data_IF_846265454825
#
_entry.id   IF_846265454825
#
_cell.length_a   1.000
_cell.length_b   1.000
_cell.length_c   1.000
_cell.angle_alpha   90.00
_cell.angle_beta   90.00
_cell.angle_gamma   90.00
#
_symmetry.space_group_name_H-M   'P 1'
#
loop_
_entity.id
_entity.type
_entity.pdbx_description
1 polymer ?
#
# COMPACT_ATOMS: atom_id res chain seq x y z
N UNK A 1 -36.47 85.36 -3.73
CA UNK A 1 -35.64 84.74 -3.78
C UNK A 1 -36.15 83.64 -4.13
N UNK A 2 -35.03 82.51 -4.71
CA UNK A 2 -35.41 81.40 -5.76
C UNK A 2 -34.73 80.53 -5.14
N UNK A 3 -35.37 79.32 -4.69
CA UNK A 3 -35.17 77.92 -4.62
C UNK A 3 -35.38 77.10 -5.50
N UNK A 4 -33.75 76.71 -5.79
CA UNK A 4 -33.69 75.39 -6.87
C UNK A 4 -33.63 74.38 -6.28
N UNK A 5 -34.58 73.40 -6.80
CA UNK A 5 -34.73 71.93 -6.57
C UNK A 5 -33.33 71.04 -7.83
N UNK A 6 -32.47 70.65 -6.72
CA UNK A 6 -31.81 69.44 -7.20
C UNK A 6 -31.91 68.11 -7.41
N UNK A 7 -32.68 67.58 -8.47
CA UNK A 7 -32.88 66.25 -8.69
C UNK A 7 -31.68 65.21 -9.03
N UNK A 8 -31.00 64.19 -8.32
CA UNK A 8 -30.95 63.52 -8.14
C UNK A 8 -30.84 62.14 -8.69
N UNK A 9 -30.63 61.96 -9.74
CA UNK A 9 -30.93 61.27 -10.61
C UNK A 9 -30.19 59.84 -10.31
N UNK A 10 -29.95 59.00 -9.31
CA UNK A 10 -29.68 57.40 -9.12
C UNK A 10 -29.81 56.26 -10.11
N UNK A 11 -28.73 56.29 -10.43
CA UNK A 11 -28.33 54.94 -12.01
C UNK A 11 -28.55 54.18 -11.38
N UNK A 12 -29.43 53.16 -11.13
CA UNK A 12 -29.10 51.71 -10.56
C UNK A 12 -28.33 50.75 -11.83
N UNK A 13 -27.07 50.60 -11.45
CA UNK A 13 -26.45 49.86 -12.33
C UNK A 13 -27.05 48.20 -12.14
N UNK A 14 -27.57 47.72 -12.65
CA UNK A 14 -27.95 46.34 -12.68
C UNK A 14 -26.79 45.66 -12.85
N UNK A 15 -26.07 45.05 -12.18
CA UNK A 15 -25.09 44.06 -12.42
C UNK A 15 -25.90 42.33 -12.85
N UNK A 16 -25.72 42.46 -14.12
CA UNK A 16 -26.61 40.67 -14.71
C UNK A 16 -25.23 40.10 -14.79
N UNK A 17 -25.54 39.35 -13.25
CA UNK A 17 -24.82 38.20 -12.88
C UNK A 17 -25.60 37.15 -14.08
N UNK A 18 -24.96 36.99 -15.39
CA UNK A 18 -25.50 35.84 -16.62
C UNK A 18 -24.66 34.49 -15.42
N UNK A 19 -25.98 33.39 -15.94
CA UNK A 19 -25.32 31.68 -15.08
C UNK A 19 -23.99 31.75 -15.49
N UNK A 20 -23.17 31.29 -14.67
CA UNK A 20 -22.16 30.58 -15.61
C UNK A 20 -21.98 29.30 -16.47
N UNK A 21 -21.86 29.45 -17.64
CA UNK A 21 -21.75 28.87 -18.03
C UNK A 21 -20.73 27.66 -17.92
N UNK A 22 -21.30 26.26 -17.64
CA UNK A 22 -20.95 25.17 -17.17
C UNK A 22 -19.56 24.81 -18.25
N UNK A 23 -18.64 25.07 -18.14
CA UNK A 23 -16.91 24.71 -19.11
C UNK A 23 -17.46 23.30 -20.01
N UNK A 24 -17.74 23.82 -20.99
CA UNK A 24 -18.04 22.34 -21.97
C UNK A 24 -16.81 21.19 -21.44
N UNK A 25 -17.58 20.12 -21.86
CA UNK A 25 -16.60 19.06 -21.75
C UNK A 25 -15.42 18.59 -22.90
N UNK A 26 -14.32 18.54 -22.92
CA UNK A 26 -14.00 17.88 -24.16
C UNK A 26 -14.19 16.32 -24.12
N UNK A 27 -13.91 15.98 -25.84
CA UNK A 27 -14.72 14.60 -25.58
C UNK A 27 -13.67 13.33 -25.50
N UNK A 28 -12.39 13.67 -25.21
CA UNK A 28 -11.67 12.80 -25.01
C UNK A 28 -11.58 12.43 -22.99
N UNK A 29 -11.19 11.63 -22.75
CA UNK A 29 -10.21 11.70 -21.42
C UNK A 29 -8.88 10.39 -21.40
N UNK A 30 -7.82 10.95 -21.08
CA UNK A 30 -6.64 10.28 -20.73
C UNK A 30 -6.23 9.65 -19.23
N UNK A 31 -6.62 8.64 -19.17
CA UNK A 31 -6.27 8.26 -17.92
C UNK A 31 -5.09 7.21 -17.85
N UNK A 32 -4.02 7.83 -16.78
CA UNK A 32 -3.04 6.67 -16.57
C UNK A 32 -3.62 5.94 -15.02
N UNK A 33 -3.24 4.55 -15.20
CA UNK A 33 -3.72 3.75 -14.12
C UNK A 33 -2.87 3.06 -13.89
N UNK A 34 -2.80 2.13 -12.31
CA UNK A 34 -2.35 0.52 -12.12
C UNK A 34 -3.44 -0.26 -11.88
N UNK A 35 -4.61 0.33 -11.81
CA UNK A 35 -5.58 -0.59 -10.98
C UNK A 35 -6.44 -1.78 -11.82
N UNK A 36 -6.77 -2.96 -11.29
CA UNK A 36 -7.38 -3.78 -12.16
C UNK A 36 -8.57 -3.43 -12.87
N UNK A 37 -8.80 -4.11 -14.59
CA UNK A 37 -9.79 -3.74 -15.34
C UNK A 37 -10.97 -4.02 -14.61
N UNK A 38 -11.13 -4.40 -13.96
CA UNK A 38 -12.42 -4.18 -13.17
C UNK A 38 -13.50 -3.37 -12.66
N UNK A 39 -12.19 -2.69 -12.05
CA UNK A 39 -12.61 -1.55 -11.02
C UNK A 39 -12.49 -0.24 -12.35
N UNK A 40 -11.59 -0.63 -13.18
CA UNK A 40 -11.45 0.60 -14.04
C UNK A 40 -12.51 0.87 -15.46
N UNK A 41 -13.00 -0.61 -16.15
CA UNK A 41 -13.97 -0.24 -16.33
C UNK A 41 -15.27 -0.18 -15.97
N UNK A 42 -15.38 -0.32 -14.69
CA UNK A 42 -16.93 0.17 -14.10
C UNK A 42 -16.86 1.75 -14.19
N UNK A 43 -15.51 2.29 -13.64
CA UNK A 43 -15.92 3.82 -13.38
C UNK A 43 -15.81 4.43 -14.79
N UNK A 44 -15.44 3.57 -15.81
CA UNK A 44 -14.71 4.33 -17.30
C UNK A 44 -16.73 4.12 -17.71
N UNK A 45 -17.01 3.52 -17.12
CA UNK A 45 -18.63 2.82 -18.31
C UNK A 45 -19.79 3.86 -16.89
N UNK A 46 -20.02 4.18 -15.89
CA UNK A 46 -20.35 5.27 -15.02
C UNK A 46 -20.14 6.57 -15.62
N UNK A 47 -18.92 6.91 -15.68
CA UNK A 47 -18.15 8.48 -15.84
C UNK A 47 -18.72 8.63 -17.62
N UNK A 48 -18.74 7.64 -18.66
CA UNK A 48 -19.21 7.71 -19.79
C UNK A 48 -20.61 7.81 -19.90
N UNK A 49 -21.69 7.30 -18.68
CA UNK A 49 -22.79 7.24 -18.60
C UNK A 49 -23.81 8.66 -18.29
N UNK A 50 -22.50 8.91 -17.47
CA UNK A 50 -23.23 10.51 -17.05
C UNK A 50 -23.08 11.43 -17.87
N UNK A 51 -21.69 11.79 -18.84
CA UNK A 51 -21.23 12.27 -19.50
C UNK A 51 -20.73 11.90 -20.93
N UNK A 52 -22.17 11.81 -21.82
CA UNK A 52 -22.21 10.75 -22.91
C UNK A 52 -21.15 11.43 -23.96
N UNK A 53 -20.86 12.74 -23.73
CA UNK A 53 -19.91 13.05 -25.23
C UNK A 53 -18.47 12.90 -24.94
N UNK A 54 -17.94 12.33 -23.49
CA UNK A 54 -16.37 12.58 -23.30
C UNK A 54 -16.16 10.60 -23.47
N UNK A 55 -14.77 10.52 -23.78
CA UNK A 55 -14.48 9.03 -24.56
C UNK A 55 -13.63 8.67 -23.41
N UNK A 56 -13.12 8.00 -22.53
CA UNK A 56 -12.39 7.42 -21.78
C UNK A 56 -11.26 6.64 -21.90
N UNK A 57 -9.80 7.11 -22.09
CA UNK A 57 -8.83 5.77 -22.79
C UNK A 57 -8.06 5.46 -21.07
N UNK A 58 -7.97 4.32 -20.68
CA UNK A 58 -7.58 3.78 -19.83
C UNK A 58 -5.97 3.86 -20.20
N UNK A 59 -5.02 4.26 -19.70
CA UNK A 59 -3.46 3.73 -20.00
C UNK A 59 -2.65 2.96 -19.25
N UNK A 60 -2.99 1.91 -19.32
CA UNK A 60 -2.56 0.71 -17.84
C UNK A 60 -1.35 1.11 -18.04
N UNK A 61 -0.43 1.24 -17.03
CA UNK A 61 0.62 1.62 -16.35
C UNK A 61 0.88 0.98 -14.90
N UNK A 62 1.93 0.13 -14.55
CA UNK A 62 2.61 0.02 -13.08
C UNK A 62 2.90 1.24 -12.30
N UNK A 63 2.28 1.50 -10.86
CA UNK A 63 2.58 2.64 -10.57
C UNK A 63 4.42 3.91 -10.78
N UNK A 64 5.13 2.92 -10.50
CA UNK A 64 6.31 3.79 -10.85
C UNK A 64 6.76 3.60 -12.69
N UNK A 65 6.29 2.94 -13.54
CA UNK A 65 6.28 3.08 -14.50
C UNK A 65 5.29 4.33 -15.59
N UNK A 66 4.23 4.39 -14.51
CA UNK A 66 3.04 5.82 -14.70
C UNK A 66 4.39 7.26 -14.96
N UNK A 67 4.80 6.89 -12.76
CA UNK A 67 5.56 8.34 -12.84
C UNK A 67 6.75 8.74 -14.03
N UNK A 68 7.27 7.31 -14.46
CA UNK A 68 8.19 7.83 -15.31
C UNK A 68 7.63 7.65 -16.06
N UNK A 69 6.72 7.32 -17.52
CA UNK A 69 5.62 8.07 -18.55
C UNK A 69 5.59 9.43 -18.60
N UNK A 70 5.18 10.22 -17.36
CA UNK A 70 4.38 11.28 -17.06
C UNK A 70 6.23 12.43 -17.31
N UNK A 71 7.47 11.90 -16.52
CA UNK A 71 8.34 12.44 -16.78
C UNK A 71 9.09 12.40 -17.72
N UNK A 72 8.91 11.37 -18.49
CA UNK A 72 9.58 11.60 -19.88
C UNK A 72 8.49 12.15 -21.09
N UNK A 73 7.12 12.42 -21.29
CA UNK A 73 6.64 13.06 -21.83
C UNK A 73 6.01 14.73 -21.25
N UNK A 74 6.62 15.07 -20.44
CA UNK A 74 6.26 16.24 -19.67
C UNK A 74 6.16 17.59 -20.88
N UNK A 75 6.95 17.75 -21.74
CA UNK A 75 7.10 18.79 -23.11
C UNK A 75 5.99 18.53 -23.94
N UNK A 76 5.38 17.14 -24.21
CA UNK A 76 4.27 16.42 -24.88
C UNK A 76 2.83 16.02 -24.21
N UNK A 77 2.80 16.44 -23.08
CA UNK A 77 1.58 15.83 -22.52
C UNK A 77 0.40 15.28 -23.27
N UNK A 78 0.04 13.72 -23.30
CA UNK A 78 -1.10 13.64 -23.85
C UNK A 78 -2.28 12.59 -22.97
N UNK A 79 -1.93 13.19 -21.46
CA UNK A 79 -2.48 11.92 -20.21
C UNK A 79 -3.35 13.35 -19.78
N UNK A 80 -4.33 13.23 -19.11
CA UNK A 80 -5.06 13.69 -18.16
C UNK A 80 -4.95 13.65 -16.75
N UNK A 81 -5.29 12.45 -15.98
CA UNK A 81 -5.45 11.69 -14.80
C UNK A 81 -4.18 10.72 -14.84
N UNK A 82 -3.66 11.18 -13.55
CA UNK A 82 -2.92 9.93 -12.89
C UNK A 82 -3.64 9.62 -11.80
N UNK A 83 -4.53 8.07 -11.73
CA UNK A 83 -5.12 7.65 -10.74
C UNK A 83 -4.28 6.31 -10.44
N UNK A 84 -3.85 5.72 -8.91
CA UNK A 84 -3.49 4.86 -8.72
C UNK A 84 -3.24 4.70 -7.11
N UNK A 85 -2.73 3.53 -6.59
CA UNK A 85 -3.25 3.72 -4.76
C UNK A 85 -2.23 3.95 -4.26
N UNK A 86 -0.94 4.08 -4.79
CA UNK A 86 -0.02 4.79 -4.18
C UNK A 86 0.51 5.75 -3.45
N UNK A 87 -0.13 6.95 -2.16
CA UNK A 87 0.03 7.68 -2.02
C UNK A 87 1.53 8.72 -2.40
N UNK A 88 2.77 7.69 -2.26
CA UNK A 88 3.99 8.56 -2.09
C UNK A 88 4.05 8.64 -3.74
N UNK A 89 3.52 8.27 -4.75
CA UNK A 89 4.16 7.91 -5.84
C UNK A 89 3.44 10.03 -6.01
N UNK A 90 2.12 10.26 -5.59
CA UNK A 90 1.88 11.67 -5.70
C UNK A 90 3.14 12.71 -5.57
N UNK A 91 3.52 12.54 -4.11
CA UNK A 91 4.72 13.18 -3.65
C UNK A 91 6.03 13.41 -4.37
N UNK A 92 6.08 12.24 -5.30
CA UNK A 92 6.81 12.22 -6.35
C UNK A 92 6.93 13.48 -7.66
N UNK A 93 5.30 13.25 -7.91
CA UNK A 93 5.27 13.96 -8.78
C UNK A 93 4.91 15.13 -9.01
N UNK A 94 4.61 15.60 -7.65
CA UNK A 94 4.12 16.76 -6.80
C UNK A 94 5.45 17.91 -7.03
N UNK A 95 6.91 17.17 -6.23
CA UNK A 95 7.77 17.70 -6.17
C UNK A 95 8.57 18.05 -7.47
N UNK A 96 8.35 17.09 -8.36
CA UNK A 96 8.71 17.19 -9.85
C UNK A 96 7.77 18.50 -10.53
N UNK A 97 7.04 19.36 -10.23
CA UNK A 97 5.70 20.12 -10.28
C UNK A 97 4.80 19.63 -11.90
N UNK A 98 4.36 18.31 -11.78
CA UNK A 98 4.30 17.08 -12.88
C UNK A 98 2.89 16.68 -12.32
N UNK A 99 2.16 17.82 -11.57
CA UNK A 99 1.06 17.85 -10.88
C UNK A 99 -0.09 19.11 -10.81
N UNK A 100 -1.37 19.57 -11.80
CA UNK A 100 -1.73 20.21 -11.18
C UNK A 100 -2.51 20.69 -10.15
N UNK A 101 -2.97 21.68 -9.33
CA UNK A 101 -3.81 22.01 -8.57
C UNK A 101 -5.23 22.20 -8.90
N UNK A 102 -5.71 20.72 -8.25
CA UNK A 102 -7.26 21.24 -8.27
C UNK A 102 -7.89 20.80 -7.07
N UNK A 103 -9.21 21.23 -6.02
CA UNK A 103 -9.67 20.98 -4.91
C UNK A 103 -11.16 20.46 -5.82
N UNK A 104 -11.42 19.61 -5.77
CA UNK A 104 -12.77 18.94 -5.80
C UNK A 104 -13.66 19.05 -4.74
N UNK A 105 -15.05 19.73 -5.77
CA UNK A 105 -16.05 20.21 -4.68
C UNK A 105 -16.85 19.72 -4.27
N UNK A 106 -16.56 18.07 -4.36
CA UNK A 106 -17.38 16.88 -4.03
C UNK A 106 -17.71 16.97 -2.20
N UNK A 107 -18.93 17.47 -1.96
CA UNK A 107 -19.55 17.70 -0.54
C UNK A 107 -19.39 16.19 0.23
N UNK A 108 -19.42 15.94 1.73
CA UNK A 108 -19.68 14.97 2.51
C UNK A 108 -18.18 13.65 2.40
N UNK A 109 -17.30 14.52 1.98
CA UNK A 109 -16.07 13.55 2.34
C UNK A 109 -15.24 14.44 3.57
N UNK A 110 -15.21 13.53 4.56
CA UNK A 110 -14.07 14.26 5.49
C UNK A 110 -12.39 14.61 5.71
N UNK A 111 -11.85 14.97 6.38
CA UNK A 111 -10.71 15.65 5.61
C UNK A 111 -9.63 14.54 6.07
N UNK A 112 -9.90 13.31 6.90
CA UNK A 112 -9.26 12.43 7.51
C UNK A 112 -9.65 11.04 7.45
N UNK A 113 -8.92 9.95 7.26
CA UNK A 113 -9.77 8.66 7.57
C UNK A 113 -8.71 8.21 8.57
N UNK A 114 -9.19 8.02 9.84
CA UNK A 114 -8.35 7.69 11.08
C UNK A 114 -7.12 8.87 11.30
N UNK A 115 -6.18 8.83 11.15
CA UNK A 115 -4.87 9.79 11.09
C UNK A 115 -4.75 10.07 9.90
N UNK A 116 -4.88 9.66 8.73
CA UNK A 116 -4.37 9.86 7.69
C UNK A 116 -5.23 11.10 6.69
N UNK A 117 -4.95 11.96 6.01
CA UNK A 117 -5.25 13.07 5.10
C UNK A 117 -5.87 12.20 3.86
N UNK A 118 -6.80 12.33 3.69
CA UNK A 118 -7.63 11.59 2.50
C UNK A 118 -7.65 12.88 1.26
N UNK A 119 -6.69 14.06 1.35
CA UNK A 119 -6.43 14.60 0.03
C UNK A 119 -4.81 15.48 0.27
N UNK A 120 -4.55 15.58 -0.83
CA UNK A 120 -3.23 16.32 -0.53
C UNK A 120 -3.57 17.72 -0.06
N UNK A 121 -2.94 18.62 1.03
CA UNK A 121 -3.15 19.48 1.44
C UNK A 121 -3.23 21.15 0.38
N UNK A 122 -2.08 21.00 -0.20
CA UNK A 122 -1.97 21.70 -1.47
C UNK A 122 -3.42 21.57 -2.40
N UNK A 123 -3.76 20.55 -2.72
CA UNK A 123 -4.27 19.95 -3.63
C UNK A 123 -4.24 20.19 -4.85
N UNK A 124 -2.84 19.28 -4.76
CA UNK A 124 -2.52 18.34 -6.05
C UNK A 124 -2.88 16.81 -6.52
N UNK A 125 -3.42 16.35 -5.11
CA UNK A 125 -4.34 15.24 -5.33
C UNK A 125 -5.22 14.86 -4.41
N UNK A 126 -6.18 14.20 -5.04
CA UNK A 126 -7.35 13.62 -3.55
C UNK A 126 -7.77 12.24 -3.68
N UNK A 127 -7.85 12.16 -2.80
CA UNK A 127 -8.16 10.54 -2.41
C UNK A 127 -9.67 10.30 -2.66
N UNK A 128 -10.09 8.86 -3.56
CA UNK A 128 -11.08 8.77 -4.45
C UNK A 128 -11.51 6.99 -3.31
N UNK A 129 -10.49 6.25 -2.93
CA UNK A 129 -11.03 5.42 -2.04
C UNK A 129 -10.05 5.68 -0.93
N UNK A 130 -10.60 4.41 -0.55
CA UNK A 130 -9.30 3.92 0.99
C UNK A 130 -9.22 2.55 0.68
N UNK A 131 -7.86 1.99 1.59
CA UNK A 131 -7.57 0.73 1.55
C UNK A 131 -6.36 0.41 2.95
N UNK A 132 -6.77 -0.53 4.08
CA UNK A 132 -6.00 -1.20 4.77
C UNK A 132 -5.47 -2.12 4.22
N UNK A 133 -4.30 -2.29 5.17
CA UNK A 133 -3.37 -3.86 5.20
C UNK A 133 -3.77 -4.71 6.14
N UNK A 134 -3.65 -6.31 5.66
CA UNK A 134 -3.98 -7.33 6.80
C UNK A 134 -3.96 -8.19 6.33
N UNK A 135 -4.39 -9.41 6.72
CA UNK A 135 -3.88 -10.75 7.19
C UNK A 135 -5.57 -11.80 6.23
N UNK A 136 -5.66 -12.58 4.95
CA UNK A 136 -6.24 -13.17 4.00
C UNK A 136 -5.94 -14.47 4.14
N UNK A 137 -6.36 -15.37 4.56
CA UNK A 137 -6.56 -17.02 4.98
C UNK A 137 -7.99 -17.54 3.74
N UNK A 138 -7.32 -18.98 4.02
CA UNK A 138 -8.48 -19.75 3.43
C UNK A 138 -8.83 -20.67 4.01
N UNK A 139 -10.40 -20.88 4.39
CA UNK A 139 -10.87 -21.47 5.27
C UNK A 139 -11.03 -22.76 5.47
N UNK A 140 -10.83 -23.16 4.33
CA UNK A 140 -10.39 -24.95 4.63
C UNK A 140 -9.36 -25.21 4.13
N UNK A 141 -8.69 -24.50 3.61
CA UNK A 141 -6.72 -24.76 4.07
C UNK A 141 -6.62 -24.93 5.51
N UNK A 142 -7.01 -24.28 6.22
CA UNK A 142 -6.33 -23.58 7.46
C UNK A 142 -7.50 -24.91 8.37
N UNK A 143 -8.89 -25.52 8.20
CA UNK A 143 -9.26 -26.65 8.58
C UNK A 143 -8.13 -27.80 8.77
N UNK A 144 -8.12 -28.05 7.27
CA UNK A 144 -7.03 -28.89 6.76
C UNK A 144 -5.82 -29.84 7.11
N UNK A 145 -5.41 -28.22 7.39
CA UNK A 145 -4.04 -28.20 8.05
C UNK A 145 -3.76 -27.89 9.45
N UNK A 146 -5.06 -27.96 10.09
CA UNK A 146 -5.49 -27.81 11.98
C UNK A 146 -4.03 -26.38 11.88
N UNK A 147 -4.80 -25.66 11.67
CA UNK A 147 -3.96 -23.83 11.74
C UNK A 147 -5.06 -23.13 12.43
N UNK A 148 -4.84 -22.14 13.30
CA UNK A 148 -5.41 -21.62 14.35
C UNK A 148 -5.61 -20.17 12.93
N UNK A 149 -6.92 -19.63 13.13
CA UNK A 149 -7.19 -18.38 12.51
C UNK A 149 -6.08 -17.46 13.24
N UNK A 150 -5.15 -16.59 11.83
CA UNK A 150 -4.39 -15.47 12.16
C UNK A 150 -5.44 -13.97 12.57
N UNK A 151 -4.83 -13.78 14.01
CA UNK A 151 -5.44 -12.07 13.85
C UNK A 151 -4.75 -10.73 14.05
N UNK A 152 -3.07 -11.47 14.70
CA UNK A 152 -2.53 -9.99 14.25
C UNK A 152 -0.91 -10.54 13.58
N UNK A 153 -0.63 -9.49 13.49
CA UNK A 153 1.02 -9.73 12.60
C UNK A 153 2.06 -10.82 13.29
N UNK A 154 2.21 -10.10 14.70
CA UNK A 154 2.88 -11.49 15.41
C UNK A 154 2.32 -12.76 15.24
N UNK A 155 1.15 -13.52 14.91
CA UNK A 155 0.77 -14.39 14.82
C UNK A 155 1.39 -15.00 13.80
N UNK A 156 1.79 -14.37 12.90
CA UNK A 156 2.12 -15.27 11.49
C UNK A 156 3.43 -15.38 11.91
N UNK A 157 4.49 -15.38 12.92
CA UNK A 157 5.76 -15.68 13.48
C UNK A 157 5.80 -16.71 14.27
N UNK A 158 4.35 -17.50 14.72
CA UNK A 158 4.23 -18.59 15.36
C UNK A 158 4.78 -19.95 14.19
N UNK A 159 5.56 -20.70 15.45
CA UNK A 159 5.74 -22.09 14.15
C UNK A 159 4.68 -22.87 13.67
N UNK A 160 3.69 -22.84 14.10
CA UNK A 160 2.42 -23.36 13.17
C UNK A 160 2.00 -23.06 11.91
N UNK A 161 2.89 -21.80 11.23
CA UNK A 161 2.64 -21.47 10.33
C UNK A 161 3.73 -21.22 9.15
N UNK A 162 4.65 -22.26 9.79
CA UNK A 162 5.68 -22.40 8.88
C UNK A 162 5.40 -22.93 7.56
N UNK A 163 5.60 -22.78 6.59
CA UNK A 163 5.82 -22.61 5.04
C UNK A 163 4.08 -22.97 4.99
N UNK A 164 3.74 -21.89 5.11
CA UNK A 164 2.16 -21.39 5.00
C UNK A 164 1.41 -20.24 5.04
N UNK A 165 2.24 -19.15 4.93
CA UNK A 165 2.15 -17.86 4.24
C UNK A 165 3.23 -17.61 3.21
N UNK A 166 2.14 -16.37 2.32
CA UNK A 166 2.41 -15.63 1.56
C UNK A 166 2.88 -14.59 1.45
N UNK A 167 3.56 -13.93 0.73
CA UNK A 167 3.70 -12.02 0.95
C UNK A 167 4.37 -11.76 -0.85
N UNK A 168 3.84 -10.67 -1.46
CA UNK A 168 5.05 -10.36 -2.42
C UNK A 168 5.94 -9.04 -2.35
N UNK A 169 7.09 -9.07 -2.96
CA UNK A 169 8.08 -8.34 -2.64
C UNK A 169 7.85 -6.73 -2.58
N UNK A 170 7.94 -6.15 -1.74
CA UNK A 170 7.91 -4.88 -2.00
C UNK A 170 8.81 -3.91 -2.79
N UNK A 171 9.86 -4.22 -3.68
CA UNK A 171 10.32 -3.95 -4.45
C UNK A 171 9.85 -3.79 -6.31
N UNK A 172 8.85 -4.52 -5.92
CA UNK A 172 7.79 -4.79 -6.98
C UNK A 172 6.29 -4.27 -7.16
N UNK A 173 5.76 -4.07 -5.75
CA UNK A 173 4.30 -3.94 -5.51
C UNK A 173 4.36 -2.62 -4.45
N UNK A 174 3.93 -1.38 -4.88
CA UNK A 174 3.64 -0.23 -3.91
C UNK A 174 2.77 -0.43 -3.18
N UNK A 175 1.66 -1.33 -2.66
CA UNK A 175 0.82 -1.95 -2.00
C UNK A 175 1.99 -2.21 -1.06
N UNK A 176 2.38 -3.33 -1.82
CA UNK A 176 3.42 -4.20 -0.07
C UNK A 176 4.86 -3.19 -0.01
N UNK A 177 5.12 -2.51 -0.47
CA UNK A 177 5.78 -1.32 0.57
C UNK A 177 5.28 -0.55 1.34
N UNK A 178 3.79 -0.49 1.24
CA UNK A 178 3.02 0.32 2.03
C UNK A 178 3.06 -0.68 3.66
N UNK A 179 2.68 -1.57 3.31
CA UNK A 179 2.25 -2.89 3.85
C UNK A 179 3.66 -2.77 5.00
N UNK A 180 5.00 -2.72 4.28
CA UNK A 180 6.10 -2.89 5.01
C UNK A 180 6.35 -1.65 5.94
N UNK A 181 6.28 -0.61 5.25
CA UNK A 181 6.16 0.83 5.76
C UNK A 181 5.39 0.72 7.18
N UNK A 182 3.93 0.91 6.78
CA UNK A 182 3.07 0.23 8.09
C UNK A 182 3.73 -0.08 9.41
N UNK A 183 4.27 -1.49 8.97
CA UNK A 183 4.76 -2.11 10.09
C UNK A 183 5.92 -1.17 10.83
N UNK A 184 7.05 -0.71 10.21
CA UNK A 184 7.86 0.04 10.12
C UNK A 184 7.72 1.41 11.16
N UNK A 185 6.83 1.79 11.06
CA UNK A 185 6.10 3.12 11.49
C UNK A 185 5.10 2.99 12.89
N UNK A 186 4.94 1.83 12.77
CA UNK A 186 4.36 1.31 14.07
C UNK A 186 5.20 1.85 15.15
N UNK A 187 4.20 1.92 16.76
CA UNK A 187 5.16 2.50 17.77
C UNK A 187 6.06 1.56 18.21
N UNK A 188 6.38 0.32 18.00
CA UNK A 188 7.37 -0.82 17.92
C UNK A 188 9.05 0.03 17.10
N UNK A 189 8.83 0.80 16.09
CA UNK A 189 9.81 1.39 15.51
C UNK A 189 10.28 0.29 14.16
N UNK A 190 11.51 1.14 14.04
CA UNK A 190 11.82 0.43 12.64
C UNK A 190 12.98 -1.32 13.41
N UNK A 191 13.31 -1.21 14.33
CA UNK A 191 14.22 -2.33 14.83
C UNK A 191 13.13 -3.50 14.47
N UNK A 192 12.11 -3.20 15.82
CA UNK A 192 11.41 -3.92 16.04
C UNK A 192 10.50 -4.14 14.76
N UNK A 193 10.27 -3.66 14.09
CA UNK A 193 9.45 -3.80 12.70
C UNK A 193 9.94 -4.41 11.80
N UNK A 194 11.34 -4.57 11.77
CA UNK A 194 12.60 -5.51 10.59
C UNK A 194 12.43 -6.98 11.68
N UNK A 195 12.58 -6.78 12.97
CA UNK A 195 12.59 -8.02 13.42
C UNK A 195 11.48 -9.17 13.53
N UNK A 196 10.18 -8.16 13.69
CA UNK A 196 8.79 -8.82 13.54
C UNK A 196 8.79 -9.61 12.16
N UNK A 197 8.99 -8.64 11.09
CA UNK A 197 8.72 -9.09 9.56
C UNK A 197 9.45 -9.91 9.15
N UNK A 198 11.20 -10.24 9.87
CA UNK A 198 11.56 -11.16 9.30
C UNK A 198 11.63 -12.54 10.08
N UNK A 199 10.67 -12.51 11.45
CA UNK A 199 10.45 -13.73 12.26
C UNK A 199 9.25 -14.22 11.69
N UNK A 200 8.24 -12.90 10.80
CA UNK A 200 7.29 -13.77 10.27
C UNK A 200 7.54 -14.33 8.85
N UNK A 201 8.64 -13.77 7.95
CA UNK A 201 8.87 -14.23 7.21
C UNK A 201 9.57 -15.05 7.39
N UNK A 202 10.45 -16.00 7.97
CA UNK A 202 10.75 -17.31 8.31
C UNK A 202 9.90 -18.19 8.33
N UNK A 203 8.40 -18.13 8.24
CA UNK A 203 7.47 -18.61 8.21
C UNK A 203 6.61 -18.91 6.70
N UNK A 204 7.65 -17.94 5.70
CA UNK A 204 6.73 -17.83 4.13
C UNK A 204 7.11 -19.16 3.88
N UNK A 205 6.00 -19.30 2.96
CA UNK A 205 6.39 -20.25 1.45
C UNK A 205 6.34 -20.17 0.63
N UNK A 206 6.05 -18.50 0.71
CA UNK A 206 7.01 -17.62 -1.09
C UNK A 206 7.00 -16.33 -0.52
N UNK A 207 7.68 -15.51 -1.81
CA UNK A 207 7.67 -13.94 -1.93
C UNK A 207 7.51 -14.48 -3.25
N UNK A 208 5.93 -13.67 -3.58
CA UNK A 208 5.45 -13.00 -5.16
C UNK A 208 6.09 -12.51 -5.81
N UNK A 209 6.03 -12.12 -6.83
CA UNK A 209 6.45 -11.15 -7.24
C UNK A 209 5.49 -9.61 -7.61
N UNK A 210 3.93 -10.26 -7.35
CA UNK A 210 3.72 -9.03 -7.50
C UNK A 210 2.34 -8.99 -6.50
N UNK A 211 1.58 -8.24 -5.91
CA UNK A 211 0.79 -8.26 -4.51
C UNK A 211 -0.59 -9.22 -5.17
N UNK A 212 -1.28 -9.52 -6.38
CA UNK A 212 -2.13 -10.15 -6.97
C UNK A 212 -1.37 -11.35 -6.78
N UNK A 213 -0.32 -11.93 -7.07
CA UNK A 213 -0.17 -13.54 -6.97
C UNK A 213 -0.57 -13.92 -5.48
N UNK A 214 -0.57 -13.23 -4.68
CA UNK A 214 -0.95 -13.76 -2.97
C UNK A 214 -2.23 -13.99 -2.78
N UNK A 215 -3.31 -12.97 -3.20
CA UNK A 215 -4.86 -13.66 -3.20
C UNK A 215 -5.14 -14.71 -4.00
N UNK A 216 -4.41 -15.00 -5.26
CA UNK A 216 -4.44 -15.99 -5.98
C UNK A 216 -3.97 -17.27 -5.04
N UNK A 217 -2.63 -17.44 -4.73
CA UNK A 217 -1.98 -18.44 -4.16
C UNK A 217 -3.16 -18.98 -2.86
N UNK A 218 -3.96 -17.96 -2.10
CA UNK A 218 -4.77 -18.25 -0.75
C UNK A 218 -5.72 -18.74 -1.75
N UNK A 219 -6.70 -18.15 -2.68
CA UNK A 219 -7.85 -18.70 -3.06
C UNK A 219 -7.67 -19.87 -3.78
N UNK A 220 -6.66 -20.42 -4.31
CA UNK A 220 -6.08 -21.72 -4.88
C UNK A 220 -5.79 -22.88 -3.79
N UNK A 221 -5.52 -22.58 -2.73
CA UNK A 221 -4.95 -23.08 -1.40
C UNK A 221 -3.03 -23.57 -1.79
N UNK A 222 -2.89 -22.70 -2.20
CA UNK A 222 -1.20 -23.12 -2.76
C UNK A 222 -0.56 -22.80 -1.21
N UNK A 223 -1.01 -21.78 -0.50
CA UNK A 223 -0.76 -21.65 0.66
C UNK A 223 -1.97 -21.21 1.47
N UNK A 224 -2.32 -21.59 2.85
CA UNK A 224 -3.35 -20.88 3.82
C UNK A 224 -3.78 -19.28 4.17
N UNK A 225 -2.96 -19.22 4.14
CA UNK A 225 -2.32 -17.50 4.56
C UNK A 225 -1.79 -16.69 4.11
N UNK A 226 -2.30 -15.06 3.73
CA UNK A 226 -1.81 -14.09 2.20
C UNK A 226 -1.63 -12.47 3.49
N UNK A 227 -0.57 -11.56 3.42
CA UNK A 227 -0.75 -10.83 3.94
C UNK A 227 -0.92 -10.08 2.52
N UNK A 228 -2.40 -8.93 2.77
CA UNK A 228 -2.58 -8.81 1.29
C UNK A 228 -2.96 -7.16 1.63
N UNK A 229 -3.74 -6.50 0.67
CA UNK A 229 -4.39 -5.08 0.89
C UNK A 229 -6.18 -5.51 0.88
N UNK A 230 -6.55 -5.21 1.66
CA UNK A 230 -8.26 -5.39 2.17
C UNK A 230 -8.95 -6.06 0.66
N UNK A 231 -9.10 -4.98 -0.14
CA UNK A 231 -9.76 -5.55 -1.41
C UNK A 231 -9.45 -6.80 -1.74
N UNK A 232 -8.49 -7.19 -1.67
CA UNK A 232 -8.29 -8.39 -2.23
C UNK A 232 -8.55 -9.87 -1.58
N UNK A 233 -8.68 -9.53 -0.35
CA UNK A 233 -9.93 -10.52 0.69
C UNK A 233 -10.80 -9.93 1.06
N UNK A 234 -11.82 -9.16 0.57
CA UNK A 234 -12.84 -8.98 0.92
C UNK A 234 -13.77 -9.48 -1.05
N UNK A 235 -12.87 -9.04 -1.78
CA UNK A 235 -14.00 -9.25 -3.40
C UNK A 235 -13.40 -10.68 -3.71
N UNK A 236 -12.29 -11.34 -3.21
CA UNK A 236 -12.55 -13.02 -3.15
C UNK A 236 -13.47 -13.52 -2.55
N UNK A 237 -13.48 -12.72 -1.04
CA UNK A 237 -14.79 -13.75 0.00
C UNK A 237 -16.61 -13.20 -0.85
N UNK A 238 -16.10 -12.05 -1.50
CA UNK A 238 -17.49 -11.82 -1.93
C UNK A 238 -17.77 -12.17 -3.76
N UNK A 239 -16.80 -12.76 -4.22
CA UNK A 239 -16.58 -13.99 -5.27
C UNK A 239 -16.79 -15.20 -4.99
N UNK A 240 -17.05 -15.66 -3.64
CA UNK A 240 -17.65 -17.20 -3.69
C UNK A 240 -16.19 -17.70 -2.97
N UNK A 241 -15.14 -17.44 -2.82
CA UNK A 241 -13.79 -18.05 -2.18
C UNK A 241 -13.59 -18.48 -0.84
N UNK A 242 -13.54 -19.43 -0.48
CA UNK A 242 -13.53 -20.05 0.86
C UNK A 242 -12.67 -19.33 1.67
N UNK A 243 -12.76 -17.80 1.64
CA UNK A 243 -11.16 -17.13 2.69
C UNK A 243 -11.96 -15.85 3.11
N UNK A 244 -11.46 -15.56 4.62
CA UNK A 244 -11.92 -14.62 5.38
C UNK A 244 -10.68 -13.33 5.73
N UNK A 245 -10.70 -12.14 6.31
CA UNK A 245 -9.57 -11.09 5.79
C UNK A 245 -9.72 -10.60 7.36
N UNK A 246 -8.47 -10.13 7.83
CA UNK A 246 -9.00 -9.50 9.16
C UNK A 246 -7.82 -8.23 9.22
N UNK A 247 -7.74 -7.13 9.65
CA UNK A 247 -7.37 -6.39 10.16
C UNK A 247 -6.30 -6.43 11.62
N UNK A 248 -4.66 -6.56 11.35
CA UNK A 248 -4.18 -6.58 12.70
C UNK A 248 -4.09 -5.15 13.24
N UNK A 249 -3.91 -5.43 14.74
CA UNK A 249 -4.26 -3.59 15.21
C UNK A 249 -3.16 -2.65 14.53
N UNK A 250 -2.09 -3.16 13.76
CA UNK A 250 -0.66 -1.86 13.51
C UNK A 250 -1.20 -1.82 11.80
N UNK A 251 -2.41 -1.53 11.36
CA UNK A 251 -2.26 -1.45 10.12
C UNK A 251 -3.09 0.22 9.49
N UNK A 252 -2.12 0.89 8.55
CA UNK A 252 -2.37 2.18 8.66
C UNK A 252 -3.48 1.65 7.50
N UNK A 253 -4.94 2.97 6.93
CA UNK A 253 -5.72 3.00 5.98
C UNK A 253 -5.04 4.09 5.39
N UNK A 254 -4.87 3.99 4.27
CA UNK A 254 -4.38 5.14 3.09
C UNK A 254 -5.43 4.95 1.73
N UNK A 255 -5.26 6.48 1.74
CA UNK A 255 -6.39 6.78 0.42
C UNK A 255 -5.20 5.87 -1.11
N UNK A 256 -6.43 5.58 -1.73
CA UNK A 256 -6.03 5.79 -3.15
C UNK A 256 -6.44 7.47 -3.76
N UNK A 257 -5.26 7.53 -4.54
CA UNK A 257 -5.60 8.86 -5.00
C UNK A 257 -5.69 8.92 -6.59
N UNK A 258 -6.52 10.25 -7.04
CA UNK A 258 -6.14 10.60 -8.86
C UNK A 258 -5.72 12.17 -7.96
N UNK A 259 -4.41 12.61 -9.26
CA UNK A 259 -4.25 13.74 -9.29
C UNK A 259 -4.44 14.45 -11.20
N UNK A 260 -4.56 15.40 -11.28
CA UNK A 260 -4.60 16.04 -12.95
C UNK A 260 -3.17 15.83 -13.05
N UNK A 261 -2.76 15.98 -13.88
CA UNK A 261 -0.95 16.33 -14.87
C UNK A 261 -0.79 17.67 -15.33
N UNK A 262 0.23 17.79 -15.03
CA UNK A 262 0.47 19.21 -15.57
C UNK A 262 0.46 19.13 -16.82
N UNK A 263 -0.04 20.30 -17.28
CA UNK A 263 -0.38 20.56 -18.59
C UNK A 263 -1.58 19.16 -18.98
N UNK A 264 -2.85 18.93 -18.74
CA UNK A 264 -3.71 18.10 -19.05
C UNK A 264 -4.36 18.57 -20.32
N UNK A 265 -4.34 18.05 -21.68
CA UNK A 265 -4.59 18.42 -22.44
C UNK A 265 -6.67 18.69 -22.18
N UNK A 266 -7.18 17.85 -21.48
CA UNK A 266 -8.67 17.98 -21.55
C UNK A 266 -8.74 18.42 -20.01
N UNK A 267 -8.65 19.79 -19.42
CA UNK A 267 -8.70 20.10 -18.16
C UNK A 267 -9.96 20.32 -17.45
N UNK A 268 -11.15 20.36 -18.44
CA UNK A 268 -12.65 20.12 -18.06
C UNK A 268 -12.97 18.74 -17.59
N UNK A 269 -12.63 17.31 -18.42
CA UNK A 269 -12.97 16.41 -18.56
C UNK A 269 -12.10 16.03 -17.61
N UNK A 270 -11.35 16.34 -17.17
CA UNK A 270 -9.96 15.75 -16.01
C UNK A 270 -11.08 16.30 -15.01
N UNK A 271 -10.83 17.29 -14.36
CA UNK A 271 -11.64 18.01 -12.93
C UNK A 271 -12.86 17.16 -12.85
N UNK A 272 -14.06 17.04 -14.06
CA UNK A 272 -15.17 16.06 -13.89
C UNK A 272 -15.09 15.00 -13.72
N UNK A 273 -13.44 14.29 -14.13
CA UNK A 273 -13.48 12.73 -13.56
C UNK A 273 -12.79 12.71 -12.25
N UNK A 274 -12.26 13.66 -11.55
CA UNK A 274 -11.52 13.63 -10.52
C UNK A 274 -13.36 13.68 -9.35
N UNK A 275 -13.63 14.75 -9.58
CA UNK A 275 -15.09 14.82 -8.81
C UNK A 275 -15.82 13.99 -9.02
N UNK A 276 -16.29 13.14 -10.04
CA UNK A 276 -16.91 12.05 -10.12
C UNK A 276 -16.24 10.78 -9.47
N UNK A 277 -15.19 10.37 -9.33
CA UNK A 277 -14.36 9.35 -8.54
C UNK A 277 -15.22 9.68 -6.93
N UNK A 278 -15.37 10.90 -6.72
CA UNK A 278 -15.62 11.40 -5.23
C UNK A 278 -17.43 11.60 -5.24
N UNK A 279 -18.02 11.68 -5.93
CA UNK A 279 -19.04 11.53 -6.30
C UNK A 279 -19.71 10.52 -5.69
N UNK A 280 -21.01 10.27 -5.15
CA UNK A 280 -22.17 9.14 -4.75
C UNK A 280 -22.04 8.44 -5.35
N UNK A 281 -22.32 8.54 -6.85
CA UNK A 281 -22.37 7.18 -7.76
C UNK A 281 -20.99 6.57 -7.67
N UNK A 282 -19.74 7.41 -8.27
CA UNK A 282 -18.55 7.05 -7.92
C UNK A 282 -18.48 5.92 -6.75
N UNK A 283 -18.23 6.60 -5.67
CA UNK A 283 -17.90 6.02 -4.92
C UNK A 283 -19.07 4.92 -4.23
N UNK A 284 -20.24 4.69 -4.65
CA UNK A 284 -21.10 3.23 -5.30
C UNK A 284 -20.11 2.22 -5.71
N UNK A 285 -19.51 2.38 -6.89
CA UNK A 285 -19.10 1.90 -7.52
C UNK A 285 -17.91 0.80 -6.62
N UNK A 286 -17.28 1.24 -5.70
CA UNK A 286 -16.22 0.82 -4.60
C UNK A 286 -16.97 -0.80 -4.40
N UNK A 287 -18.15 -0.35 -3.87
CA UNK A 287 -19.18 -1.50 -3.05
C UNK A 287 -19.13 -2.69 -3.97
N UNK A 288 -19.29 -2.89 -5.34
CA UNK A 288 -19.43 -3.55 -6.50
C UNK A 288 -18.43 -4.90 -5.76
N UNK A 289 -19.00 -6.47 -5.66
CA UNK A 289 -18.92 -7.91 -5.26
C UNK A 289 -17.31 -7.74 -5.43
N UNK A 290 -17.10 -7.40 -6.67
CA UNK A 290 -15.58 -7.68 -7.47
C UNK A 290 -14.31 -6.06 -7.43
N UNK A 291 -15.02 -5.44 -6.74
CA UNK A 291 -14.06 -4.32 -6.06
C UNK A 291 -14.19 -4.29 -5.13
N UNK A 292 -14.83 -4.25 -4.09
CA UNK A 292 -15.16 -4.43 -2.77
C UNK A 292 -13.81 -3.05 -1.88
N UNK A 293 -13.87 -1.84 -2.25
CA UNK A 293 -13.00 -0.95 -2.08
C UNK A 293 -13.34 -0.21 -1.21
N UNK A 294 -12.84 0.42 0.70
CA UNK A 294 -13.68 1.43 1.23
C UNK A 294 -13.91 2.56 0.58
N UNK A 295 -15.28 3.33 0.65
CA UNK A 295 -15.41 4.30 0.21
C UNK A 295 -14.96 5.38 0.93
N UNK A 296 -14.78 6.67 0.23
CA UNK A 296 -14.06 7.75 1.20
C UNK A 296 -15.11 8.25 1.84
N UNK A 297 -16.33 8.43 1.02
CA UNK A 297 -17.59 8.98 1.47
C UNK A 297 -18.26 8.44 2.34
N UNK A 298 -18.19 8.81 3.97
CA UNK A 298 -19.23 7.81 5.16
C UNK A 298 -20.48 7.28 4.65
N UNK A 299 -21.67 8.40 4.10
CA UNK A 299 -22.70 8.28 4.02
C UNK A 299 -22.91 6.78 2.99
N UNK A 300 -21.44 6.20 2.05
CA UNK A 300 -21.78 5.24 1.22
C UNK A 300 -21.90 4.05 1.76
N UNK A 301 -21.21 3.89 3.02
CA UNK A 301 -21.76 2.45 4.07
C UNK A 301 -23.28 2.37 4.17
N UNK A 302 -23.80 3.25 4.17
CA UNK A 302 -25.59 2.76 4.42
C UNK A 302 -25.89 1.68 3.50
N UNK A 303 -25.03 1.50 2.59
CA UNK A 303 -25.78 0.77 0.96
C UNK A 303 -24.69 -0.70 0.76
N UNK A 304 -23.60 -0.11 1.73
CA UNK A 304 -22.58 -1.48 2.03
C UNK A 304 -23.38 -2.77 2.49
N UNK A 305 -22.77 -4.25 2.06
CA UNK A 305 -22.81 -4.98 2.23
C UNK A 305 -22.85 -5.42 3.71
N UNK A 306 -23.69 -6.38 4.33
CA UNK A 306 -23.44 -6.67 5.52
C UNK A 306 -22.41 -7.12 6.27
N UNK A 307 -21.60 -6.65 7.29
CA UNK A 307 -20.14 -6.89 8.04
C UNK A 307 -19.33 -5.90 6.89
N UNK A 308 -19.39 -5.34 5.64
CA UNK A 308 -18.66 -4.83 5.05
C UNK A 308 -17.82 -3.56 6.12
N UNK A 309 -16.54 -3.43 6.16
CA UNK A 309 -15.69 -2.63 6.79
C UNK A 309 -15.76 -1.20 6.73
N UNK A 310 -15.74 -0.61 7.95
CA UNK A 310 -15.93 0.87 8.12
C UNK A 310 -15.28 1.52 8.74
N UNK A 311 -13.88 2.17 8.04
CA UNK A 311 -12.98 2.86 8.90
C UNK A 311 -13.33 3.77 9.80
N UNK A 312 -14.82 4.49 9.43
CA UNK A 312 -15.50 5.25 10.22
C UNK A 312 -15.82 5.08 11.56
N UNK A 313 -16.66 4.56 11.19
CA UNK A 313 -17.33 3.52 12.59
C UNK A 313 -16.48 2.35 13.64
N UNK A 314 -15.76 1.84 12.86
CA UNK A 314 -14.70 0.85 13.40
C UNK A 314 -13.54 1.51 13.91
N UNK A 315 -13.06 1.47 15.39
CA UNK A 315 -12.17 1.97 15.92
C UNK A 315 -11.15 1.27 15.93
N UNK A 316 -11.07 -0.10 15.56
CA UNK A 316 -9.40 -0.98 15.28
C UNK A 316 -8.77 -0.91 13.97
N UNK A 317 -9.74 0.11 12.81
CA UNK A 317 -9.23 -0.13 11.50
C UNK A 317 -8.32 1.20 11.62
N UNK A 318 -6.85 1.29 11.40
CA UNK A 318 -6.46 2.20 11.06
C UNK A 318 -5.97 3.42 11.86
N UNK A 319 -6.72 2.85 13.32
CA UNK A 319 -6.44 4.19 14.39
C UNK A 319 -4.54 4.58 15.17
N UNK A 320 -4.58 3.20 14.68
CA UNK A 320 -2.89 2.97 15.76
C UNK A 320 -1.78 3.45 15.09
N UNK A 321 -1.93 3.52 14.00
CA UNK A 321 -0.81 4.58 13.14
C UNK A 321 -0.78 6.06 12.62
N UNK A 322 0.22 6.56 12.95
CA UNK A 322 0.65 7.81 12.09
C UNK A 322 1.14 7.84 10.97
N UNK A 323 0.71 7.06 9.89
CA UNK A 323 1.38 6.93 9.01
C UNK A 323 2.33 8.12 8.11
N UNK A 324 3.46 8.09 8.52
CA UNK A 324 4.02 9.80 7.20
C UNK A 324 4.99 9.31 5.99
N UNK A 325 3.71 9.80 4.90
CA UNK A 325 4.24 9.28 3.47
C UNK A 325 5.08 10.00 3.18
N UNK A 326 5.88 11.39 3.60
CA UNK A 326 7.40 11.78 3.40
C UNK A 326 8.66 10.85 4.15
N UNK A 327 8.67 10.32 5.16
CA UNK A 327 8.95 9.38 5.64
C UNK A 327 9.19 8.41 5.00
N UNK A 328 8.06 7.62 4.34
CA UNK A 328 8.06 6.18 3.46
C UNK A 328 8.88 6.66 2.39
N UNK A 329 8.43 7.87 1.60
CA UNK A 329 8.86 8.33 0.15
C UNK A 329 10.59 8.48 0.47
N UNK A 330 10.66 8.88 1.26
CA UNK A 330 12.20 9.62 1.60
C UNK A 330 13.44 8.30 1.65
N UNK A 331 12.75 6.93 2.39
CA UNK A 331 13.40 6.09 2.42
C UNK A 331 13.13 4.88 1.52
N UNK A 332 12.10 4.83 0.68
CA UNK A 332 11.34 4.13 -0.46
C UNK A 332 11.94 2.84 -1.00
N UNK A 333 13.45 3.20 -1.57
CA UNK A 333 14.25 2.38 -2.61
C UNK A 333 15.39 1.62 -1.68
N UNK A 334 15.59 2.10 -0.19
CA UNK A 334 16.16 1.56 0.82
C UNK A 334 15.10 0.63 1.17
N UNK A 335 14.02 0.79 2.01
CA UNK A 335 13.36 -0.19 2.10
C UNK A 335 13.04 -1.42 1.47
N UNK A 336 12.96 -1.25 0.18
CA UNK A 336 12.66 -2.07 -0.27
C UNK A 336 14.37 -2.87 -1.13
N UNK A 337 15.29 -2.68 -1.12
CA UNK A 337 16.74 -3.13 -1.06
C UNK A 337 16.77 -4.36 0.41
N UNK A 338 16.15 -3.25 1.26
CA UNK A 338 16.71 -3.99 2.31
C UNK A 338 15.95 -5.66 2.59
N UNK A 339 14.46 -5.50 2.05
CA UNK A 339 13.51 -6.71 2.51
C UNK A 339 13.83 -7.19 1.29
N UNK A 340 14.43 -7.26 -0.13
CA UNK A 340 14.62 -8.02 -0.93
C UNK A 340 16.39 -8.85 -0.77
N UNK A 341 17.44 -8.44 0.15
CA UNK A 341 17.99 -8.86 0.60
C UNK A 341 18.18 -9.97 1.18
N UNK A 342 17.24 -9.17 2.46
CA UNK A 342 17.10 -9.78 4.07
C UNK A 342 15.91 -11.14 3.81
N UNK A 343 14.96 -11.16 2.86
CA UNK A 343 14.24 -11.84 2.63
C UNK A 343 13.94 -12.30 1.39
N UNK A 344 13.65 -11.93 0.37
CA UNK A 344 13.23 -12.05 -1.00
C UNK A 344 14.26 -13.42 -1.52
N UNK A 345 15.93 -13.26 -1.68
CA UNK A 345 17.02 -13.51 -2.04
C UNK A 345 17.44 -14.50 -0.98
N UNK A 346 16.79 -14.52 -0.13
CA UNK A 346 17.46 -15.52 1.53
C UNK A 346 16.27 -16.17 2.01
N UNK A 347 15.07 -16.58 1.54
CA UNK A 347 14.08 -16.58 1.87
C UNK A 347 14.25 -18.25 2.34
N UNK A 348 15.14 -19.01 1.68
CA UNK A 348 15.38 -20.26 1.88
C UNK A 348 16.29 -20.68 3.36
N UNK A 349 17.23 -19.66 3.27
CA UNK A 349 17.94 -19.98 4.30
C UNK A 349 17.40 -19.04 5.82
N UNK A 350 16.69 -17.99 5.83
CA UNK A 350 15.88 -17.67 6.43
C UNK A 350 14.51 -18.66 7.05
N UNK A 351 14.22 -19.13 6.45
CA UNK A 351 12.96 -19.94 6.58
C UNK A 351 13.93 -21.23 7.54
N UNK A 352 14.84 -22.11 6.87
CA UNK A 352 15.34 -23.00 7.76
C UNK A 352 15.85 -23.05 9.11
N UNK A 353 16.72 -21.38 9.40
CA UNK A 353 16.98 -21.03 10.37
C UNK A 353 16.22 -21.06 11.32
N UNK A 354 15.05 -20.10 10.79
CA UNK A 354 13.59 -20.01 11.52
C UNK A 354 12.97 -21.67 12.08
N UNK A 355 12.83 -22.66 11.01
CA UNK A 355 12.40 -23.80 11.52
C UNK A 355 13.25 -24.17 12.69
N UNK A 356 14.90 -24.25 12.56
CA UNK A 356 15.40 -24.78 13.47
C UNK A 356 15.70 -24.19 14.72
N UNK A 357 15.48 -23.15 14.94
CA UNK A 357 15.67 -22.52 16.00
C UNK A 357 13.74 -22.41 16.77
N UNK A 358 12.40 -22.66 16.08
CA UNK A 358 11.37 -22.64 16.41
C UNK A 358 11.49 -24.51 17.07
N UNK A 359 12.22 -25.33 16.78
CA UNK A 359 12.31 -26.31 17.16
C UNK A 359 12.93 -26.43 18.18
N UNK A 360 14.06 -25.86 18.49
CA UNK A 360 14.59 -25.55 19.69
C UNK A 360 14.33 -25.04 20.38
N UNK A 361 13.46 -23.50 20.30
CA UNK A 361 12.48 -23.18 21.33
C UNK A 361 11.61 -24.20 21.93
N UNK A 362 10.98 -25.21 21.48
CA UNK A 362 9.98 -25.99 21.73
C UNK A 362 10.46 -26.78 22.56
N UNK A 363 12.06 -27.20 22.75
CA UNK A 363 12.94 -28.52 23.21
C UNK A 363 12.94 -28.04 24.73
N UNK A 364 13.97 -26.76 24.17
CA UNK A 364 14.13 -25.90 26.16
C UNK A 364 13.35 -25.90 27.00
N UNK A 365 11.76 -25.78 26.34
CA UNK A 365 10.90 -25.01 26.95
C UNK A 365 10.74 -26.38 28.03
N UNK A 366 10.59 -27.64 27.33
CA UNK A 366 10.75 -28.75 28.24
C UNK A 366 11.75 -29.53 29.00
N UNK A 367 13.19 -28.73 28.59
CA UNK A 367 14.41 -29.72 29.26
C UNK A 367 15.15 -28.27 29.89
N UNK A 368 14.83 -27.09 29.59
CA UNK A 368 15.24 -26.25 30.41
C UNK A 368 17.08 -26.10 30.44
N UNK A 369 17.89 -26.26 29.71
CA UNK A 369 18.90 -26.43 29.90
C UNK A 369 19.41 -24.99 29.62
N UNK A 370 20.19 -24.44 30.75
CA UNK A 370 20.85 -22.94 30.60
C UNK A 370 21.57 -22.85 29.06
N UNK A 371 22.41 -23.47 29.05
CA UNK A 371 23.51 -23.54 28.03
C UNK A 371 22.57 -23.47 26.16
N UNK A 372 21.53 -24.63 26.23
CA UNK A 372 21.10 -24.50 24.71
C UNK A 372 19.54 -23.27 24.51
N UNK A 373 19.02 -22.66 25.82
CA UNK A 373 18.69 -21.51 26.06
C UNK A 373 19.37 -20.27 25.49
N UNK A 374 20.43 -20.39 26.10
CA UNK A 374 21.75 -19.26 25.73
C UNK A 374 22.01 -19.59 23.87
N UNK A 375 22.28 -20.57 23.50
CA UNK A 375 22.22 -20.92 22.11
C UNK A 375 20.94 -20.28 21.20
N UNK A 376 20.29 -20.65 21.70
CA UNK A 376 18.86 -20.28 20.88
C UNK A 376 18.59 -18.73 21.05
N UNK A 377 18.55 -18.37 22.06
CA UNK A 377 18.83 -16.92 22.13
C UNK A 377 19.41 -15.86 21.39
N UNK A 378 21.06 -16.43 21.28
CA UNK A 378 21.99 -16.03 20.17
C UNK A 378 21.35 -16.40 18.78
N UNK A 379 21.19 -17.11 18.24
CA UNK A 379 20.40 -17.43 17.06
C UNK A 379 19.16 -16.79 16.64
N UNK A 380 18.31 -16.20 17.49
CA UNK A 380 17.31 -15.29 17.32
C UNK A 380 17.95 -13.67 17.20
N UNK A 381 18.96 -13.48 17.83
CA UNK A 381 19.52 -12.52 17.65
C UNK A 381 20.50 -12.41 16.21
N UNK A 382 20.51 -13.41 15.90
CA UNK A 382 21.49 -13.06 15.03
C UNK A 382 20.61 -13.10 13.43
N UNK A 383 18.70 -13.83 13.71
CA UNK A 383 17.95 -13.41 13.06
C UNK A 383 17.63 -11.89 12.77
N UNK A 384 17.27 -11.42 13.84
CA UNK A 384 16.77 -10.18 14.15
C UNK A 384 17.63 -8.80 14.00
N UNK A 385 19.03 -9.18 14.16
CA UNK A 385 20.07 -8.31 12.81
C UNK A 385 19.62 -7.36 11.62
N UNK A 386 19.49 -6.29 12.14
CA UNK A 386 19.70 -5.40 10.31
C UNK A 386 20.50 -4.70 10.00
N UNK A 387 20.82 -4.74 8.96
CA UNK A 387 22.09 -4.36 8.58
C UNK A 387 21.93 -2.63 8.21
N UNK A 388 21.09 -2.08 8.74
CA UNK A 388 20.82 -0.45 8.68
C UNK A 388 20.07 0.09 9.90
N UNK A 389 20.84 0.92 10.61
CA UNK A 389 20.12 1.33 12.28
C UNK A 389 19.11 2.07 11.89
N UNK A 390 18.11 2.83 12.47
CA UNK A 390 16.79 3.99 12.19
C UNK A 390 17.72 5.02 11.24
N UNK A 391 18.48 5.53 12.36
CA UNK A 391 19.17 6.97 12.39
C UNK A 391 19.89 6.68 11.10
N UNK A 392 20.41 5.88 10.51
CA UNK A 392 21.21 5.85 8.90
C UNK A 392 19.65 5.75 7.77
N UNK A 393 18.88 4.84 8.30
CA UNK A 393 17.66 4.70 7.62
C UNK A 393 17.64 6.48 7.31
N UNK A 394 18.04 7.18 7.64
CA UNK A 394 16.68 8.72 7.78
C UNK A 394 17.56 9.50 7.36
N UNK A 395 18.88 9.13 6.34
CA UNK A 395 19.81 10.35 6.33
C UNK A 395 19.93 10.07 4.59
N UNK A 396 19.48 11.51 3.87
CA UNK A 396 19.44 11.32 2.61
C UNK A 396 20.27 11.01 1.77
N UNK A 397 21.86 11.20 2.63
CA UNK A 397 23.32 10.68 1.46
C UNK A 397 22.71 9.57 1.18
N UNK A 398 22.58 8.45 2.64
CA UNK A 398 22.57 7.10 2.48
C UNK A 398 21.41 6.48 1.65
N UNK A 399 20.10 7.35 1.75
CA UNK A 399 18.79 6.28 0.90
C UNK A 399 18.86 7.15 -0.13
N UNK A 400 19.66 7.90 -0.61
CA UNK A 400 20.09 8.46 -2.13
C UNK A 400 20.87 7.21 -3.19
N UNK A 401 21.79 6.64 -1.95
CA UNK A 401 22.23 5.37 -2.54
C UNK A 401 21.62 4.33 -3.51
N UNK A 402 20.25 3.88 -3.09
CA UNK A 402 19.44 3.43 -3.56
C UNK A 402 18.88 3.60 -5.04
N UNK A 403 19.17 4.00 -5.84
CA UNK A 403 18.56 4.47 -7.10
C UNK A 403 18.01 3.26 -7.92
N UNK A 404 18.76 2.36 -8.14
CA UNK A 404 18.54 1.22 -9.32
C UNK A 404 17.29 0.49 -8.68
N UNK A 405 16.46 0.34 -9.37
CA UNK A 405 15.28 -0.55 -9.47
C UNK A 405 15.30 -1.42 -10.28
N UNK A 406 15.20 -2.79 -9.43
CA UNK A 406 14.90 -4.22 -10.10
C UNK A 406 13.84 -4.14 -10.61
N UNK A 407 13.31 -4.78 -11.72
CA UNK A 407 12.05 -4.78 -12.68
C UNK A 407 12.21 -6.71 -12.39
N UNK A 408 13.14 -7.25 -12.29
CA UNK A 408 12.80 -8.84 -12.04
C UNK A 408 13.93 -8.82 -11.11
N UNK A 409 13.64 -10.14 -10.26
CA UNK A 409 14.59 -10.51 -9.27
C UNK A 409 16.21 -10.75 -9.83
N UNK A 410 16.03 -10.75 -10.96
CA UNK A 410 17.74 -11.29 -11.59
C UNK A 410 18.28 -9.96 -12.22
N UNK A 411 17.59 -9.07 -12.19
CA UNK A 411 18.35 -7.65 -12.65
C UNK A 411 19.55 -7.06 -11.85
N UNK A 412 20.55 -6.69 -12.14
CA UNK A 412 21.98 -6.53 -11.31
C UNK A 412 21.26 -4.99 -11.41
N UNK A 413 22.03 -4.58 -10.45
CA UNK A 413 22.57 -3.55 -9.70
C UNK A 413 23.98 -3.31 -9.42
N UNK A 414 23.97 -1.51 -9.52
CA UNK A 414 25.68 -1.07 -9.90
C UNK A 414 26.01 -0.16 -9.05
N UNK A 415 27.29 0.25 -8.85
CA UNK A 415 27.98 0.82 -8.39
C UNK A 415 27.77 0.75 -6.58
N UNK A 416 27.90 1.96 -6.14
CA UNK A 416 27.78 1.75 -4.59
C UNK A 416 26.73 0.95 -4.36
N UNK A 417 25.31 1.21 -4.83
CA UNK A 417 24.57 0.65 -4.15
C UNK A 417 24.83 -1.01 -4.12
N UNK A 418 25.38 -1.68 -5.53
CA UNK A 418 25.76 -2.74 -5.77
C UNK A 418 26.60 -3.30 -4.35
N UNK A 419 27.87 -2.34 -4.22
CA UNK A 419 28.47 -3.05 -3.32
C UNK A 419 27.85 -2.56 -1.69
N UNK A 420 27.12 -2.11 -1.10
CA UNK A 420 26.28 -1.79 -0.01
C UNK A 420 25.16 -3.22 -0.39
N UNK A 421 24.72 -3.82 -0.94
CA UNK A 421 23.73 -4.70 -1.05
C UNK A 421 24.81 -6.07 -1.12
N UNK A 422 25.69 -5.97 -1.84
CA UNK A 422 26.81 -7.34 -1.61
C UNK A 422 26.85 -7.72 -0.42
N UNK A 423 27.59 -6.69 0.35
CA UNK A 423 28.07 -6.34 1.76
C UNK A 423 26.93 -7.19 3.18
N UNK A 424 25.87 -6.36 2.41
CA UNK A 424 24.04 -6.78 3.28
C UNK A 424 24.13 -8.38 2.90
N UNK A 425 24.55 -8.77 1.59
CA UNK A 425 23.80 -10.28 1.47
C UNK A 425 24.66 -11.17 1.91
N UNK A 426 26.06 -11.10 2.06
CA UNK A 426 27.00 -11.58 2.79
C UNK A 426 26.57 -11.44 4.58
N UNK A 427 26.44 -10.64 4.88
CA UNK A 427 26.46 -10.52 6.60
C UNK A 427 25.33 -11.73 6.60
N UNK A 428 23.40 -11.02 6.11
CA UNK A 428 22.55 -11.95 6.24
C UNK A 428 22.71 -12.87 5.89
N UNK A 429 23.46 -14.06 5.08
CA UNK A 429 23.78 -15.23 4.63
C UNK A 429 24.55 -15.54 6.28
N UNK A 430 25.46 -14.94 6.59
CA UNK A 430 26.23 -15.57 7.20
C UNK A 430 25.73 -15.36 8.92
N UNK A 431 24.71 -14.72 9.16
CA UNK A 431 24.11 -14.74 10.56
C UNK A 431 22.99 -16.10 10.45
N UNK A 432 22.09 -16.00 9.41
CA UNK A 432 21.08 -16.98 9.10
C UNK A 432 21.82 -18.65 9.27
N UNK A 433 22.98 -18.55 8.03
CA UNK A 433 23.75 -20.08 9.10
C UNK A 433 24.00 -20.39 10.17
N UNK A 434 25.18 -19.19 11.02
CA UNK A 434 25.21 -19.61 12.42
C UNK A 434 23.96 -19.87 13.22
N UNK A 435 22.63 -19.17 12.73
CA UNK A 435 21.89 -18.92 13.62
C UNK A 435 21.15 -20.18 13.39
N UNK A 436 20.95 -20.81 12.44
CA UNK A 436 20.60 -22.67 11.93
C UNK A 436 21.96 -23.74 13.19
N UNK A 437 23.24 -23.45 12.68
CA UNK A 437 23.77 -23.93 13.55
C UNK A 437 23.89 -23.91 15.10
N UNK A 438 23.43 -23.14 15.51
CA UNK A 438 23.22 -22.50 16.88
C UNK A 438 21.99 -23.27 16.97
N UNK A 439 21.10 -23.23 16.57
CA UNK A 439 19.65 -23.88 17.10
C UNK A 439 19.91 -25.56 17.09
N UNK A 440 21.02 -26.31 15.65
CA UNK A 440 21.32 -27.50 16.09
C UNK A 440 22.29 -27.91 17.30
N UNK A 441 23.09 -27.30 17.72
CA UNK A 441 23.70 -27.50 18.69
C UNK A 441 22.94 -27.18 20.55
N UNK A 442 21.59 -26.27 19.93
CA UNK A 442 21.16 -26.47 21.36
C UNK A 442 20.10 -27.78 21.24
N UNK A 443 19.49 -28.09 20.19
CA UNK A 443 19.27 -29.14 19.88
C UNK A 443 19.99 -30.78 20.71
N UNK A 444 21.19 -30.58 20.25
CA UNK A 444 21.88 -31.65 20.46
C UNK A 444 22.14 -31.28 21.99
N UNK A 445 22.16 -30.62 22.69
CA UNK A 445 22.35 -30.62 24.23
C UNK A 445 21.28 -30.81 24.70
N UNK A 446 20.04 -31.31 24.33
CA UNK A 446 18.92 -31.79 24.65
C UNK A 446 18.53 -33.09 24.20
N UNK A 447 19.22 -33.85 23.61
CA UNK A 447 18.46 -35.49 23.24
C UNK A 447 19.23 -35.94 24.43
#
# INVERSE_FOLDING_TARGET
>A
MSVKKIIATAVASVVLVGPLAAAELEKKLVVITSFPKDLTKSFKKGFEAKYPGVKVEMLKKKTTAGIKYIQETKSKNKADIYWVSAPDAFEVLKDDGLLQVYRSSTAGIPETIGTYPLSDPDGYYSGVAAAGYGIMWNNRYLKAKKLPVPAQWKDLAKPVYHGHVGMSAPSRSGTTHLTVETMLQSEEGWATGWKNIKRMAGNFKTVTERSFGVPDGVNTGSFGVGIVIDFFGLSSKASGFPVDFTYPRYTAVVPANAGIIANAPHINSARAFVDYLRSTDGQKILLQPKISRLPINPETYSQAPKNFPNPFKDDSIGKDIKFDVKLSKSRYNLVNSLFDVMITYRLEDLAEATKALQKADMLIKKNNNPEAIKLVKQGWALIDKTPVSDELSLKDDFTAIFKSKRKKRTDKVYGRQAEVEEKWDREVKDNYQKAKTLAHLAIDLIK
#
